data_IF_127739928889
#
_entry.id   IF_127739928889
#
_cell.length_a   1.000
_cell.length_b   1.000
_cell.length_c   1.000
_cell.angle_alpha   90.00
_cell.angle_beta   90.00
_cell.angle_gamma   90.00
#
_symmetry.space_group_name_H-M   'P 1'
#
loop_
_entity.id
_entity.type
_entity.pdbx_description
1 polymer ?
#
# COMPACT_ATOMS: atom_id res chain seq x y z
N UNK A 1 -0.38 18.27 26.07
CA UNK A 1 1.43 19.04 25.35
C UNK A 1 2.20 18.02 25.90
N UNK A 2 2.49 16.38 26.68
CA UNK A 2 3.45 15.81 26.27
C UNK A 2 3.45 15.44 24.77
N UNK A 3 4.79 15.08 24.78
CA UNK A 3 5.47 14.58 23.43
C UNK A 3 5.40 12.81 23.71
N UNK A 4 5.13 12.02 22.65
CA UNK A 4 5.00 10.84 22.48
C UNK A 4 5.33 10.52 21.07
N UNK A 5 6.14 9.65 20.86
CA UNK A 5 6.74 8.51 19.67
C UNK A 5 8.05 9.03 19.72
N UNK A 6 8.31 8.62 18.14
CA UNK A 6 10.05 8.97 18.27
C UNK A 6 10.57 10.33 18.11
N UNK A 7 11.20 10.97 18.66
CA UNK A 7 11.90 12.18 19.30
C UNK A 7 11.10 13.21 20.25
N UNK A 8 10.53 12.14 21.77
CA UNK A 8 9.85 12.35 22.91
C UNK A 8 10.47 12.47 24.22
N UNK A 9 11.76 12.18 24.55
CA UNK A 9 12.20 12.09 25.60
C UNK A 9 13.04 13.17 26.05
N UNK A 10 13.59 13.35 27.40
CA UNK A 10 14.22 14.41 27.87
C UNK A 10 15.51 14.51 27.60
N UNK A 11 16.46 13.50 27.05
CA UNK A 11 17.66 13.44 26.25
C UNK A 11 17.68 14.10 25.23
N UNK A 12 16.19 14.34 24.34
CA UNK A 12 16.66 14.92 23.18
C UNK A 12 16.25 16.60 22.99
N UNK A 13 15.88 17.41 24.11
CA UNK A 13 15.57 17.87 24.54
C UNK A 13 15.69 18.45 25.71
N UNK A 14 16.71 18.98 26.33
CA UNK A 14 16.92 19.22 28.12
C UNK A 14 15.72 20.51 28.13
N UNK A 15 15.91 21.48 27.46
CA UNK A 15 15.28 22.43 27.53
C UNK A 15 14.04 22.70 27.71
N UNK A 16 13.01 21.57 27.25
CA UNK A 16 11.88 21.11 27.60
C UNK A 16 11.43 20.09 28.31
N UNK A 17 12.07 20.24 29.39
CA UNK A 17 11.91 19.71 30.11
C UNK A 17 11.43 20.17 31.55
N UNK A 18 10.52 21.25 31.87
CA UNK A 18 10.35 21.44 33.02
C UNK A 18 8.98 21.60 33.71
N UNK A 19 8.47 21.83 35.33
CA UNK A 19 7.36 21.58 36.07
C UNK A 19 6.80 22.73 35.41
N UNK A 20 5.28 22.46 35.45
CA UNK A 20 4.26 23.53 35.28
C UNK A 20 2.98 23.69 36.23
N UNK A 21 3.25 24.09 37.14
CA UNK A 21 2.60 24.63 38.53
C UNK A 21 1.19 25.00 38.76
N UNK A 22 0.44 23.99 39.03
CA UNK A 22 -1.29 24.49 38.78
C UNK A 22 -2.14 24.75 40.23
N UNK A 23 -2.84 25.38 40.43
CA UNK A 23 -3.76 25.05 41.24
C UNK A 23 -4.72 23.90 41.65
N UNK A 24 -4.91 23.37 42.64
CA UNK A 24 -5.77 22.39 42.86
C UNK A 24 -7.30 22.45 42.31
N UNK A 25 -7.96 23.77 43.09
CA UNK A 25 -8.71 24.67 42.98
C UNK A 25 -9.30 25.07 41.68
N UNK A 26 -8.95 26.05 41.34
CA UNK A 26 -8.81 26.63 40.06
C UNK A 26 -8.88 25.95 38.71
N UNK A 27 -7.04 24.88 38.76
CA UNK A 27 -6.90 24.92 37.22
C UNK A 27 -6.47 25.90 37.00
N UNK A 28 -5.99 26.74 37.54
CA UNK A 28 -5.05 27.65 37.00
C UNK A 28 -3.48 27.41 37.05
N UNK A 29 -2.63 27.52 35.72
CA UNK A 29 -1.40 27.54 35.45
C UNK A 29 -0.94 28.97 36.59
N UNK A 30 -0.13 28.60 37.93
CA UNK A 30 0.66 29.82 38.67
C UNK A 30 1.89 30.14 38.69
N UNK A 31 2.53 29.14 38.01
CA UNK A 31 3.85 29.13 37.24
C UNK A 31 4.44 28.01 36.62
N UNK A 32 5.62 28.23 36.13
CA UNK A 32 6.51 27.68 34.97
C UNK A 32 8.03 27.70 35.55
N UNK A 33 8.30 26.10 36.19
CA UNK A 33 9.76 26.16 36.52
C UNK A 33 11.00 26.57 35.47
N UNK A 34 12.48 26.94 35.76
CA UNK A 34 12.93 26.10 34.63
C UNK A 34 13.53 25.29 34.20
N UNK A 35 14.08 24.61 33.15
CA UNK A 35 14.49 23.41 33.01
C UNK A 35 15.34 22.84 33.61
N UNK A 36 15.28 21.36 34.26
CA UNK A 36 16.30 21.25 35.07
C UNK A 36 17.81 21.06 34.20
N UNK A 37 18.60 21.52 34.91
CA UNK A 37 19.94 22.05 34.51
C UNK A 37 20.87 21.07 33.78
N UNK A 38 20.79 19.58 33.87
CA UNK A 38 21.28 18.46 33.31
C UNK A 38 20.16 16.78 33.37
N UNK A 39 20.52 16.06 32.43
CA UNK A 39 20.22 15.27 32.75
C UNK A 39 19.57 14.23 34.33
N UNK A 40 21.12 14.20 34.53
CA UNK A 40 20.65 13.59 36.32
C UNK A 40 20.46 14.80 37.17
N UNK A 41 20.01 15.22 36.84
CA UNK A 41 18.83 16.26 37.99
C UNK A 41 17.69 15.49 38.29
N UNK A 42 17.27 15.18 39.20
CA UNK A 42 16.13 14.51 39.73
C UNK A 42 15.17 15.27 40.10
N UNK A 43 13.59 15.40 39.42
CA UNK A 43 12.55 15.95 39.90
C UNK A 43 12.60 16.35 41.19
N UNK A 44 12.21 17.79 41.50
CA UNK A 44 12.50 18.58 42.77
C UNK A 44 11.04 17.64 43.48
N UNK A 45 10.64 17.27 44.58
CA UNK A 45 9.74 17.06 45.17
C UNK A 45 8.74 18.57 45.26
N UNK A 46 7.87 18.63 45.13
CA UNK A 46 6.73 19.70 45.16
C UNK A 46 6.17 19.72 47.14
N UNK A 47 6.61 20.50 47.51
CA UNK A 47 6.33 21.02 49.09
C UNK A 47 5.20 21.70 49.07
N UNK A 48 3.91 22.33 48.32
CA UNK A 48 3.54 22.95 48.37
C UNK A 48 2.09 22.38 48.26
N UNK A 49 1.23 22.08 49.32
CA UNK A 49 0.14 21.40 49.01
C UNK A 49 -1.72 21.97 48.55
N UNK A 50 -1.51 23.50 48.48
CA UNK A 50 -2.49 23.97 47.31
C UNK A 50 -2.39 24.18 45.74
N UNK A 51 -1.14 24.24 45.33
CA UNK A 51 -0.50 23.31 44.07
C UNK A 51 -0.25 22.11 43.83
N UNK A 52 -0.04 21.90 42.61
CA UNK A 52 0.01 20.43 42.48
C UNK A 52 1.61 20.72 41.00
N UNK A 53 2.61 20.11 41.00
CA UNK A 53 3.80 20.36 39.65
C UNK A 53 3.18 19.23 38.85
N UNK A 54 2.91 19.59 37.80
CA UNK A 54 3.09 18.49 36.53
C UNK A 54 4.15 18.98 35.73
N UNK A 55 4.37 17.49 35.60
CA UNK A 55 6.10 17.01 34.89
C UNK A 55 5.59 16.58 33.53
N UNK A 56 6.56 16.16 32.42
CA UNK A 56 6.15 15.94 31.20
C UNK A 56 6.62 14.16 31.41
N UNK A 57 6.39 13.68 32.53
CA UNK A 57 6.43 12.14 32.75
C UNK A 57 5.42 11.04 32.41
N UNK A 58 5.58 10.17 31.01
CA UNK A 58 4.03 9.09 31.05
C UNK A 58 3.70 8.61 32.30
N UNK A 59 2.86 7.60 31.63
CA UNK A 59 2.25 6.88 32.50
C UNK A 59 2.59 5.31 33.16
N UNK A 60 4.18 5.16 32.00
CA UNK A 60 5.01 4.19 32.72
C UNK A 60 6.11 5.23 33.27
N UNK A 61 5.95 5.80 34.01
CA UNK A 61 7.22 6.97 34.29
C UNK A 61 8.72 6.95 33.48
N UNK A 62 8.37 7.29 32.28
CA UNK A 62 9.22 7.89 31.21
C UNK A 62 9.06 9.07 31.13
N UNK A 63 10.57 9.53 31.57
CA UNK A 63 10.91 10.97 31.42
C UNK A 63 10.71 11.55 29.92
N UNK A 64 9.73 12.12 29.41
CA UNK A 64 9.15 12.62 28.10
C UNK A 64 9.79 14.66 28.30
N UNK A 65 9.32 15.21 26.95
CA UNK A 65 9.49 16.19 27.14
C UNK A 65 7.75 17.06 26.26
N UNK A 66 8.28 18.49 27.08
CA UNK A 66 6.71 19.30 26.53
C UNK A 66 6.99 19.61 24.68
N UNK A 67 5.39 19.39 24.28
CA UNK A 67 6.05 20.21 22.79
C UNK A 67 6.22 21.86 22.54
N UNK A 68 6.00 22.08 23.58
CA UNK A 68 6.69 23.77 23.27
C UNK A 68 7.48 24.53 24.47
N UNK A 69 8.22 25.50 24.22
CA UNK A 69 9.06 26.14 25.21
C UNK A 69 8.64 26.78 26.23
N UNK A 70 9.47 26.76 27.25
CA UNK A 70 9.20 27.37 28.68
C UNK A 70 8.00 28.71 27.93
N UNK A 71 8.87 29.95 27.63
CA UNK A 71 8.57 31.31 27.34
C UNK A 71 7.09 30.95 26.38
N UNK A 72 6.81 29.95 25.72
CA UNK A 72 5.67 30.11 24.85
C UNK A 72 4.81 29.93 25.83
N UNK A 73 4.99 28.50 26.82
CA UNK A 73 3.55 28.06 27.67
C UNK A 73 3.10 29.21 28.84
N UNK A 74 4.60 29.80 28.95
CA UNK A 74 4.02 31.27 30.01
C UNK A 74 3.19 32.45 29.06
N UNK A 75 3.33 32.54 27.92
CA UNK A 75 2.31 33.79 27.22
C UNK A 75 1.19 32.47 26.84
N UNK A 76 1.18 31.58 26.16
CA UNK A 76 -0.22 30.88 26.27
C UNK A 76 -1.27 30.62 27.32
N UNK A 77 -0.49 29.98 27.94
CA UNK A 77 -1.17 30.00 29.44
C UNK A 77 -2.27 31.04 29.89
N UNK A 78 -1.15 32.49 29.93
CA UNK A 78 -2.32 33.43 29.83
C UNK A 78 -3.33 34.13 28.93
N UNK A 79 -3.07 33.66 27.71
CA UNK A 79 -3.74 33.70 26.78
C UNK A 79 -4.75 32.70 26.54
N UNK A 80 -5.11 31.96 27.66
CA UNK A 80 -5.87 30.87 27.93
C UNK A 80 -5.56 29.93 26.62
N UNK A 81 -4.69 29.62 25.71
CA UNK A 81 -5.14 28.67 24.78
C UNK A 81 -3.86 27.47 25.45
N UNK A 82 -2.96 27.66 26.82
CA UNK A 82 -2.94 26.38 27.47
C UNK A 82 -3.52 26.47 28.67
N UNK A 83 -4.02 25.92 29.43
CA UNK A 83 -4.72 25.63 30.36
C UNK A 83 -4.46 23.87 31.10
N UNK A 84 -4.59 23.68 32.18
CA UNK A 84 -4.95 22.33 33.26
C UNK A 84 -6.04 21.69 33.17
N UNK A 85 -6.33 20.43 33.00
CA UNK A 85 -7.14 19.68 32.99
C UNK A 85 -7.27 18.30 33.90
N UNK A 86 -8.46 18.39 34.82
CA UNK A 86 -8.33 16.89 35.55
C UNK A 86 -9.06 16.07 34.87
N UNK A 87 -8.50 14.90 34.88
CA UNK A 87 -8.80 13.51 33.73
C UNK A 87 -8.13 13.10 34.76
N UNK A 88 -9.51 11.71 35.18
CA UNK A 88 -9.21 10.63 36.01
C UNK A 88 -8.33 11.00 37.08
N UNK A 89 -8.79 11.65 38.23
CA UNK A 89 -8.13 12.30 39.30
C UNK A 89 -6.74 13.23 39.32
N UNK A 90 -5.95 13.13 37.66
CA UNK A 90 -4.73 13.71 37.79
C UNK A 90 -4.94 14.61 36.88
N UNK A 91 -4.05 16.11 36.91
CA UNK A 91 -4.11 17.25 36.47
C UNK A 91 -2.60 17.09 35.32
N UNK A 92 -3.56 17.18 33.72
CA UNK A 92 -2.96 17.38 32.80
C UNK A 92 -2.85 18.59 32.30
N UNK A 93 -2.05 18.48 31.48
CA UNK A 93 -1.82 20.08 30.79
C UNK A 93 -2.16 20.17 29.13
N UNK A 94 -3.29 20.87 28.67
CA UNK A 94 -3.82 20.46 27.54
C UNK A 94 -3.35 22.16 26.95
N UNK A 95 -3.26 22.05 25.54
CA UNK A 95 -3.00 23.21 24.47
C UNK A 95 -3.98 23.58 23.40
N UNK A 96 -4.95 24.53 23.14
CA UNK A 96 -5.47 24.94 22.40
C UNK A 96 -4.26 25.03 20.72
N UNK A 97 -4.39 23.96 19.78
CA UNK A 97 -3.74 23.97 18.62
C UNK A 97 -5.13 25.06 17.76
N UNK A 98 -4.74 26.48 17.80
CA UNK A 98 -5.52 26.84 16.73
C UNK A 98 -5.60 26.35 15.32
N UNK A 99 -6.60 25.84 14.58
CA UNK A 99 -6.52 25.13 13.49
C UNK A 99 -5.57 26.01 12.40
N UNK A 100 -4.72 25.97 12.63
CA UNK A 100 -4.05 26.21 11.25
C UNK A 100 -4.54 26.36 9.84
N UNK A 101 -4.90 27.82 9.23
CA UNK A 101 -5.62 27.03 7.66
C UNK A 101 -4.84 25.72 7.19
N UNK A 102 -5.23 24.49 7.33
CA UNK A 102 -5.06 23.40 6.87
C UNK A 102 -5.15 23.76 5.19
N UNK A 103 -4.06 23.53 4.07
CA UNK A 103 -4.83 23.56 2.91
C UNK A 103 -5.87 22.37 2.84
N UNK A 104 -6.70 22.60 1.79
CA UNK A 104 -7.59 22.15 1.77
C UNK A 104 -7.10 20.57 1.27
N UNK A 105 -7.70 19.61 1.60
CA UNK A 105 -6.84 18.29 1.74
C UNK A 105 -7.84 17.93 0.56
N UNK A 106 -7.16 17.19 -1.23
CA UNK A 106 -7.89 16.29 -1.39
C UNK A 106 -8.37 15.13 -0.80
N UNK A 107 -9.29 14.79 -0.42
CA UNK A 107 -9.45 14.12 0.14
C UNK A 107 -11.05 13.18 -0.33
N UNK A 108 -10.28 11.96 -1.03
CA UNK A 108 -11.48 11.22 -1.31
C UNK A 108 -12.53 10.73 -0.95
N UNK A 109 -13.99 10.76 -0.92
CA UNK A 109 -14.65 10.91 0.29
C UNK A 109 -15.64 10.24 0.08
N UNK A 110 -16.40 9.16 0.34
CA UNK A 110 -17.63 8.57 0.34
C UNK A 110 -18.19 7.06 -0.28
N UNK A 111 -19.06 6.26 -0.23
CA UNK A 111 -19.28 4.68 0.16
C UNK A 111 -18.45 4.26 -1.10
N UNK A 112 -18.65 4.72 -2.51
CA UNK A 112 -18.47 4.01 -3.64
C UNK A 112 -16.59 4.08 -3.96
N UNK A 113 -15.63 4.52 -2.67
CA UNK A 113 -14.26 4.96 -2.79
C UNK A 113 -13.48 4.17 -1.73
N UNK A 114 -14.84 3.11 -1.12
CA UNK A 114 -13.95 2.58 0.08
C UNK A 114 -13.73 0.98 -0.70
N UNK A 115 -12.73 0.44 0.06
CA UNK A 115 -12.24 -0.92 -0.78
C UNK A 115 -12.86 -1.77 -0.13
N UNK A 116 -13.11 -2.15 1.07
CA UNK A 116 -13.68 -3.07 1.71
C UNK A 116 -14.92 -3.21 1.39
N UNK A 117 -16.19 -2.42 1.14
CA UNK A 117 -17.53 -2.85 0.11
C UNK A 117 -17.34 -3.24 -1.51
N UNK A 118 -16.52 -2.37 -2.05
CA UNK A 118 -16.83 -2.37 -3.41
C UNK A 118 -15.23 -2.96 -4.03
N UNK A 119 -14.82 -3.16 -3.13
CA UNK A 119 -13.58 -4.07 -3.51
C UNK A 119 -13.56 -5.63 -3.32
N UNK A 120 -13.66 -5.83 -2.39
CA UNK A 120 -14.16 -7.24 -1.98
C UNK A 120 -15.78 -8.01 -1.83
N UNK A 121 -16.95 -7.10 -1.97
CA UNK A 121 -17.56 -7.70 -2.54
C UNK A 121 -18.10 -7.90 -3.99
N UNK A 122 -17.60 -6.77 -4.98
CA UNK A 122 -17.44 -7.16 -6.38
C UNK A 122 -16.45 -8.09 -6.81
N UNK A 123 -15.46 -8.41 -6.00
CA UNK A 123 -14.68 -9.87 -6.24
C UNK A 123 -15.00 -11.50 -5.93
N UNK A 124 -16.01 -10.98 -4.90
CA UNK A 124 -17.11 -12.31 -4.25
C UNK A 124 -18.37 -12.61 -5.31
N UNK A 125 -18.33 -11.41 -5.96
CA UNK A 125 -19.74 -11.75 -7.19
C UNK A 125 -19.00 -12.27 -8.51
N UNK A 126 -18.06 -11.71 -8.67
CA UNK A 126 -17.27 -12.39 -10.08
C UNK A 126 -16.66 -13.41 -9.67
N UNK A 127 -16.30 -14.05 -8.21
CA UNK A 127 -15.91 -15.74 -8.37
C UNK A 127 -16.69 -16.35 -6.88
N UNK A 128 -16.56 -17.71 -7.32
CA UNK A 128 -16.74 -18.59 -6.40
C UNK A 128 -16.31 -18.31 -4.74
N UNK A 129 -16.63 -17.95 -3.55
CA UNK A 129 -15.61 -17.40 -2.54
C UNK A 129 -14.96 -18.50 -2.00
N UNK A 130 -15.52 -19.56 -2.23
CA UNK A 130 -14.90 -20.44 -1.12
C UNK A 130 -13.37 -21.04 -1.96
N UNK A 131 -13.12 -20.47 -2.40
CA UNK A 131 -11.06 -20.44 -3.38
C UNK A 131 -10.12 -19.47 -3.86
N UNK A 132 -10.89 -18.45 -3.71
CA UNK A 132 -10.51 -17.61 -4.01
C UNK A 132 -9.54 -16.78 -2.76
N UNK A 133 -8.52 -16.60 -1.98
CA UNK A 133 -7.33 -15.81 -0.72
C UNK A 133 -6.86 -15.07 -1.61
N UNK A 134 -7.51 -13.88 -2.20
CA UNK A 134 -7.03 -12.65 -2.52
C UNK A 134 -7.54 -11.72 -1.61
N UNK A 135 -6.50 -11.15 -1.02
CA UNK A 135 -6.49 -10.12 0.13
C UNK A 135 -6.25 -8.27 -0.56
N UNK A 136 -7.53 -7.80 -0.03
CA UNK A 136 -7.76 -6.27 -0.29
C UNK A 136 -8.08 -5.77 -1.80
N UNK A 137 -8.44 -5.95 -2.72
CA UNK A 137 -8.81 -5.75 -3.82
C UNK A 137 -8.99 -4.24 -3.54
N UNK A 138 -8.56 -3.24 -4.64
CA UNK A 138 -9.31 -2.07 -4.70
C UNK A 138 -10.85 -1.62 -5.12
N UNK A 139 -11.18 -0.59 -4.75
CA UNK A 139 -12.57 -0.63 -5.15
C UNK A 139 -12.30 0.20 -6.59
N UNK A 140 -13.24 -0.54 -7.54
CA UNK A 140 -13.55 -0.16 -8.97
C UNK A 140 -13.70 1.07 -9.08
N UNK A 141 -14.21 2.22 -8.24
CA UNK A 141 -14.95 3.08 -8.15
C UNK A 141 -13.77 4.39 -7.89
N UNK A 142 -13.09 3.49 -7.25
CA UNK A 142 -11.72 4.72 -6.56
C UNK A 142 -10.76 5.04 -7.94
N UNK A 143 -10.58 3.09 -8.22
CA UNK A 143 -9.86 3.52 -9.51
C UNK A 143 -10.43 4.12 -10.89
N UNK A 144 -12.10 4.47 -11.04
CA UNK A 144 -12.02 4.59 -12.22
C UNK A 144 -12.20 6.04 -12.04
N UNK A 145 -12.71 6.92 -11.12
CA UNK A 145 -12.28 8.06 -10.87
C UNK A 145 -11.02 8.85 -11.05
N UNK A 146 -10.14 8.14 -10.58
CA UNK A 146 -8.70 8.16 -10.88
C UNK A 146 -8.35 8.26 -11.95
N UNK A 147 -8.87 7.33 -13.29
CA UNK A 147 -8.23 7.52 -14.57
C UNK A 147 -8.83 8.37 -15.00
N UNK A 148 -10.03 8.88 -14.71
CA UNK A 148 -11.17 10.10 -15.33
C UNK A 148 -10.59 11.42 -14.94
N UNK A 149 -9.77 11.14 -14.18
CA UNK A 149 -9.63 12.53 -13.68
C UNK A 149 -7.98 12.65 -14.11
N UNK A 150 -6.93 11.89 -14.59
CA UNK A 150 -6.08 11.67 -15.44
C UNK A 150 -6.03 12.16 -16.87
N UNK A 151 -7.09 11.57 -17.49
CA UNK A 151 -7.35 11.77 -18.80
C UNK A 151 -8.98 11.65 -18.97
N UNK A 152 -9.63 13.00 -19.88
CA UNK A 152 -10.91 12.67 -20.42
C UNK A 152 -10.98 11.92 -21.97
N UNK A 153 -9.95 11.52 -22.92
CA UNK A 153 -9.45 11.32 -23.86
C UNK A 153 -10.41 9.44 -23.76
N UNK A 154 -11.20 9.48 -24.92
CA UNK A 154 -11.60 8.31 -25.33
C UNK A 154 -10.76 7.11 -26.03
N UNK A 155 -9.06 7.92 -26.08
CA UNK A 155 -7.98 6.65 -26.72
C UNK A 155 -6.94 6.85 -26.07
N UNK A 156 -7.36 7.27 -24.41
CA UNK A 156 -6.08 7.14 -23.53
C UNK A 156 -5.78 5.20 -23.45
N UNK A 157 -4.56 5.40 -22.88
CA UNK A 157 -3.45 4.47 -23.00
C UNK A 157 -3.00 4.60 -21.43
N UNK A 158 -3.50 3.43 -20.36
CA UNK A 158 -2.99 3.45 -19.08
C UNK A 158 -2.20 1.97 -18.74
N UNK A 159 -1.19 2.37 -17.75
CA UNK A 159 -0.37 1.26 -17.15
C UNK A 159 -0.08 1.22 -15.95
N UNK A 160 -0.38 0.03 -15.57
CA UNK A 160 -0.09 -0.10 -14.38
C UNK A 160 0.73 -1.30 -13.95
N UNK A 161 1.56 -1.17 -13.51
CA UNK A 161 2.54 -2.00 -13.32
C UNK A 161 2.61 -2.99 -12.14
N UNK A 162 1.55 -2.65 -11.08
CA UNK A 162 1.15 -3.43 -9.58
C UNK A 162 -0.23 -3.66 -10.08
N UNK A 163 -0.43 -4.27 -10.97
CA UNK A 163 -1.81 -4.63 -11.13
C UNK A 163 -2.94 -5.42 -10.00
N UNK A 164 -2.22 -6.14 -9.24
CA UNK A 164 -2.80 -6.90 -8.14
C UNK A 164 -4.04 -7.85 -8.90
N UNK A 165 -4.74 -7.42 -8.67
CA UNK A 165 -6.53 -8.08 -8.91
C UNK A 165 -6.69 -7.94 -10.23
N UNK A 166 -6.28 -6.93 -10.97
CA UNK A 166 -6.24 -6.09 -11.85
C UNK A 166 -7.91 -5.31 -11.71
N UNK A 167 -7.85 -4.77 -10.96
CA UNK A 167 -9.07 -3.04 -10.69
C UNK A 167 -9.05 -2.59 -11.93
N UNK A 168 -7.49 -1.71 -12.29
CA UNK A 168 -7.52 -0.79 -13.56
C UNK A 168 -7.75 -1.11 -14.71
N UNK A 169 -7.81 -2.64 -14.95
CA UNK A 169 -8.13 -2.95 -16.39
C UNK A 169 -9.88 -3.10 -16.53
N UNK A 170 -10.34 -3.82 -15.27
CA UNK A 170 -11.90 -3.58 -14.98
C UNK A 170 -12.30 -2.47 -15.12
N UNK A 171 -11.98 -1.55 -14.73
CA UNK A 171 -12.01 0.06 -14.34
C UNK A 171 -12.28 0.67 -15.95
N UNK A 172 -10.86 0.78 -16.84
CA UNK A 172 -11.23 0.76 -18.54
C UNK A 172 -11.85 0.02 -18.86
N UNK A 173 -12.41 -1.22 -18.93
CA UNK A 173 -13.19 -2.25 -19.27
C UNK A 173 -14.72 -1.46 -19.41
N UNK A 174 -14.85 -1.04 -17.92
CA UNK A 174 -16.31 -0.42 -17.62
C UNK A 174 -16.65 0.88 -18.29
N UNK A 175 -15.02 1.99 -18.42
CA UNK A 175 -15.15 3.29 -18.58
C UNK A 175 -16.32 3.18 -20.64
N UNK A 176 -14.97 2.14 -21.28
CA UNK A 176 -15.33 1.80 -22.31
C UNK A 176 -16.57 1.25 -22.80
N UNK A 177 -17.55 0.83 -21.71
CA UNK A 177 -18.36 0.01 -22.07
C UNK A 177 -19.38 1.48 -21.45
N UNK A 178 -19.77 2.10 -20.99
CA UNK A 178 -20.43 3.34 -20.34
C UNK A 178 -20.88 4.69 -21.79
N UNK A 179 -19.26 4.96 -22.21
CA UNK A 179 -19.02 5.86 -22.83
C UNK A 179 -19.08 5.71 -24.26
N UNK A 180 -18.48 3.97 -24.96
CA UNK A 180 -17.94 3.39 -26.12
C UNK A 180 -17.09 4.27 -26.61
N UNK A 181 -15.93 4.15 -25.43
CA UNK A 181 -14.54 4.56 -25.90
C UNK A 181 -13.61 3.03 -26.14
N UNK A 182 -12.33 4.13 -26.96
CA UNK A 182 -11.43 3.11 -27.26
C UNK A 182 -10.11 3.15 -26.35
N UNK A 183 -10.48 3.24 -25.01
CA UNK A 183 -8.99 3.27 -23.75
C UNK A 183 -8.77 1.84 -23.80
N UNK A 184 -6.98 2.07 -23.66
CA UNK A 184 -5.97 1.12 -23.68
C UNK A 184 -5.60 0.74 -22.46
N UNK A 185 -5.25 -1.07 -22.02
CA UNK A 185 -4.43 -1.15 -20.65
C UNK A 185 -3.07 -1.65 -20.72
N UNK A 186 -2.10 -1.41 -20.12
CA UNK A 186 -1.21 -2.51 -20.11
C UNK A 186 -1.22 -3.06 -18.27
N UNK A 187 -1.21 -4.29 -18.11
CA UNK A 187 -1.00 -4.44 -16.49
C UNK A 187 0.04 -5.64 -16.55
N UNK A 188 0.79 -5.35 -15.37
CA UNK A 188 2.09 -5.86 -14.82
C UNK A 188 1.63 -6.25 -13.92
N UNK A 189 1.59 -7.92 -13.53
CA UNK A 189 1.37 -8.46 -12.15
C UNK A 189 2.71 -9.70 -12.11
N UNK A 190 3.28 -10.32 -11.21
CA UNK A 190 4.28 -11.43 -10.90
C UNK A 190 4.18 -12.04 -9.88
N UNK A 191 2.66 -12.28 -9.24
CA UNK A 191 2.00 -13.10 -8.54
C UNK A 191 1.42 -14.40 -8.92
N UNK A 192 1.59 -15.05 -8.37
CA UNK A 192 0.88 -16.63 -8.58
C UNK A 192 -0.12 -16.24 -8.60
N UNK A 193 -1.12 -15.93 -7.97
CA UNK A 193 -2.85 -15.23 -8.35
C UNK A 193 -3.22 -14.81 -9.95
N UNK A 194 -2.24 -14.71 -11.06
CA UNK A 194 -2.33 -14.08 -12.02
C UNK A 194 -3.19 -15.07 -12.65
N UNK A 195 -3.24 -16.35 -12.72
CA UNK A 195 -4.50 -17.00 -13.36
C UNK A 195 -5.17 -17.84 -12.62
N UNK A 196 -5.49 -17.27 -11.60
CA UNK A 196 -6.90 -17.14 -11.14
C UNK A 196 -7.51 -16.30 -10.51
N UNK A 197 -6.98 -15.07 -10.14
CA UNK A 197 -7.78 -13.73 -10.36
C UNK A 197 -7.07 -12.68 -11.42
N UNK A 198 -6.36 -12.49 -11.32
CA UNK A 198 -5.74 -11.54 -12.44
C UNK A 198 -6.90 -11.11 -13.60
N UNK A 199 -6.01 -12.22 -14.40
CA UNK A 199 -6.54 -12.90 -15.88
C UNK A 199 -7.84 -13.47 -15.84
N UNK A 200 -9.13 -14.05 -14.79
CA UNK A 200 -9.81 -14.28 -14.95
C UNK A 200 -10.84 -12.77 -14.54
N UNK A 201 -10.31 -11.87 -13.61
CA UNK A 201 -11.39 -10.92 -13.77
C UNK A 201 -11.08 -9.95 -14.77
N UNK A 202 -10.15 -9.63 -15.39
CA UNK A 202 -10.32 -8.97 -16.63
C UNK A 202 -11.41 -9.73 -17.56
N UNK A 203 -10.88 -10.87 -17.85
CA UNK A 203 -12.15 -11.51 -18.64
C UNK A 203 -13.55 -11.36 -18.65
N UNK A 204 -13.70 -11.60 -17.08
CA UNK A 204 -15.15 -11.61 -16.97
C UNK A 204 -15.44 -10.14 -16.74
N UNK A 205 -14.89 -9.32 -16.52
CA UNK A 205 -15.20 -7.95 -16.61
C UNK A 205 -15.81 -7.59 -17.91
N UNK A 206 -14.75 -7.81 -19.05
CA UNK A 206 -15.17 -7.74 -20.53
C UNK A 206 -16.61 -8.40 -21.00
N UNK A 207 -16.41 -9.31 -20.29
CA UNK A 207 -18.09 -10.18 -20.94
C UNK A 207 -19.35 -9.68 -20.50
N UNK A 208 -19.12 -9.30 -18.97
CA UNK A 208 -20.19 -8.95 -18.39
C UNK A 208 -20.31 -7.58 -17.22
N UNK A 209 -21.09 -6.81 -16.63
CA UNK A 209 -21.03 -6.47 -15.58
C UNK A 209 -21.66 -7.09 -14.40
N UNK A 210 -23.05 -8.46 -14.95
CA UNK A 210 -23.90 -8.91 -13.88
C UNK A 210 -23.37 -10.07 -13.43
N UNK A 211 -22.93 -10.32 -11.89
CA UNK A 211 -22.12 -11.46 -12.05
C UNK A 211 -23.36 -11.88 -10.59
N UNK A 212 -23.12 -13.16 -10.42
CA UNK A 212 -23.43 -13.80 -8.98
C UNK A 212 -23.16 -14.92 -8.47
N UNK A 213 -21.66 -14.84 -7.50
CA UNK A 213 -21.24 -16.03 -7.33
C UNK A 213 -20.61 -16.79 -8.13
N UNK A 214 -19.77 -16.26 -9.76
CA UNK A 214 -19.11 -16.29 -10.28
C UNK A 214 -19.81 -17.20 -11.85
N UNK A 215 -20.99 -16.72 -11.68
CA UNK A 215 -22.26 -16.99 -12.76
C UNK A 215 -22.47 -15.83 -13.21
N UNK A 216 -22.53 -15.38 -14.40
CA UNK A 216 -22.86 -14.39 -15.69
C UNK A 216 -24.64 -14.80 -15.43
N UNK A 217 -25.15 -13.76 -15.60
CA UNK A 217 -26.67 -13.32 -15.32
C UNK A 217 -26.81 -12.27 -16.88
N UNK A 218 -26.03 -12.10 -17.75
CA UNK A 218 -26.19 -11.58 -18.76
C UNK A 218 -25.23 -11.89 -19.21
N UNK A 219 -25.12 -11.48 -20.65
CA UNK A 219 -24.15 -11.74 -21.96
C UNK A 219 -24.32 -10.31 -23.02
N UNK A 220 -23.41 -9.14 -21.99
CA UNK A 220 -23.15 -7.90 -23.25
C UNK A 220 -21.35 -7.63 -22.74
N UNK A 221 -20.82 -8.42 -23.70
CA UNK A 221 -19.42 -8.37 -23.93
C UNK A 221 -18.82 -6.78 -24.38
N UNK A 222 -17.97 -6.30 -24.11
CA UNK A 222 -17.64 -4.95 -24.58
C UNK A 222 -16.75 -5.62 -25.87
N UNK A 223 -17.01 -5.75 -27.01
CA UNK A 223 -17.22 -6.14 -28.27
C UNK A 223 -15.76 -5.50 -29.15
N UNK A 224 -14.71 -4.63 -28.63
CA UNK A 224 -14.16 -3.78 -28.87
C UNK A 224 -12.98 -3.81 -28.11
N UNK A 225 -12.76 -5.29 -27.19
CA UNK A 225 -11.67 -5.40 -26.37
C UNK A 225 -10.96 -6.41 -26.59
N UNK A 226 -9.92 -6.92 -27.17
CA UNK A 226 -9.33 -7.60 -27.17
C UNK A 226 -7.99 -8.08 -26.25
N UNK A 227 -7.59 -9.01 -25.49
CA UNK A 227 -6.38 -9.09 -24.26
C UNK A 227 -5.75 -9.77 -25.05
N UNK A 228 -4.14 -9.85 -24.92
CA UNK A 228 -3.12 -10.57 -24.86
C UNK A 228 -2.02 -10.49 -23.97
N UNK A 229 -1.87 -11.78 -23.21
CA UNK A 229 -0.83 -11.16 -22.04
C UNK A 229 0.19 -12.00 -22.67
N UNK A 230 1.20 -11.87 -21.97
CA UNK A 230 2.48 -12.19 -22.61
C UNK A 230 3.39 -12.62 -20.92
N UNK A 231 3.80 -13.89 -20.39
CA UNK A 231 4.89 -14.55 -19.82
C UNK A 231 5.87 -14.12 -20.21
N UNK A 232 6.63 -13.23 -19.03
CA UNK A 232 7.76 -13.36 -19.17
C UNK A 232 8.92 -14.22 -18.21
N UNK A 233 9.39 -14.75 -18.48
CA UNK A 233 10.17 -16.14 -17.81
C UNK A 233 11.82 -15.84 -18.13
N UNK A 234 12.98 -15.98 -17.20
CA UNK A 234 14.20 -15.84 -16.85
C UNK A 234 14.33 -16.76 -18.43
N UNK A 235 16.11 -16.58 -18.74
CA UNK A 235 16.67 -17.14 -19.73
C UNK A 235 16.81 -18.86 -19.28
N UNK A 236 17.30 -18.89 -17.88
CA UNK A 236 17.79 -20.10 -17.71
C UNK A 236 15.91 -20.87 -17.15
N UNK A 237 15.29 -20.20 -16.38
CA UNK A 237 13.88 -20.61 -16.64
C UNK A 237 13.21 -21.21 -17.97
N UNK A 238 13.46 -20.69 -18.96
CA UNK A 238 12.90 -21.00 -20.49
C UNK A 238 13.85 -21.80 -21.23
N UNK A 239 14.79 -22.01 -20.74
CA UNK A 239 15.95 -23.44 -21.27
C UNK A 239 15.37 -24.77 -20.29
N UNK A 240 14.87 -24.62 -18.90
CA UNK A 240 14.15 -25.69 -18.18
C UNK A 240 13.31 -26.02 -18.77
N UNK A 241 12.52 -24.63 -19.68
CA UNK A 241 10.72 -25.28 -19.59
C UNK A 241 11.17 -25.95 -21.15
N UNK A 242 12.16 -26.00 -21.76
CA UNK A 242 11.77 -26.81 -22.87
C UNK A 242 12.08 -28.45 -22.90
N UNK A 243 10.75 -28.83 -22.77
CA UNK A 243 10.48 -30.27 -22.97
C UNK A 243 10.64 -30.76 -23.94
N UNK A 244 11.91 -31.16 -24.12
CA UNK A 244 12.76 -32.04 -25.05
C UNK A 244 11.74 -33.06 -25.99
N UNK A 245 10.70 -33.36 -27.06
CA UNK A 245 10.32 -34.26 -27.91
C UNK A 245 11.15 -35.26 -28.05
N UNK A 246 11.90 -36.26 -26.74
CA UNK A 246 12.64 -37.53 -26.79
C UNK A 246 11.43 -38.55 -27.69
N UNK A 247 12.25 -38.69 -28.53
CA UNK A 247 11.88 -40.08 -29.61
C UNK A 247 12.18 -41.10 -28.63
N UNK A 248 11.55 -42.16 -29.00
CA UNK A 248 12.23 -43.67 -28.62
C UNK A 248 13.62 -44.23 -28.97
N UNK A 249 14.09 -43.64 -30.16
CA UNK A 249 15.28 -44.05 -30.44
C UNK A 249 16.14 -43.39 -29.67
N UNK A 250 16.01 -42.33 -29.17
CA UNK A 250 16.88 -41.46 -28.65
C UNK A 250 16.86 -41.63 -27.26
N UNK A 251 16.61 -42.32 -26.59
CA UNK A 251 16.58 -42.76 -24.98
C UNK A 251 18.08 -43.60 -25.09
N UNK A 252 17.76 -44.55 -26.02
CA UNK A 252 19.69 -45.24 -25.86
C UNK A 252 20.72 -44.92 -25.50
N UNK A 253 20.66 -44.04 -26.93
CA UNK A 253 22.12 -43.20 -27.55
C UNK A 253 22.73 -42.11 -26.28
N UNK A 254 21.81 -41.36 -25.12
CA UNK A 254 21.98 -40.69 -24.50
C UNK A 254 22.11 -41.15 -22.75
N UNK A 255 22.17 -42.71 -22.94
CA UNK A 255 22.41 -43.06 -21.54
C UNK A 255 23.99 -43.81 -21.53
N UNK A 256 24.38 -43.60 -22.32
CA UNK A 256 25.85 -44.38 -22.82
C UNK A 256 27.11 -43.55 -22.95
N UNK A 257 26.87 -41.71 -22.70
CA UNK A 257 27.58 -40.54 -22.42
C UNK A 257 27.51 -39.70 -21.46
N UNK A 258 27.58 -40.31 -20.64
CA UNK A 258 27.27 -39.37 -19.10
C UNK A 258 28.51 -38.31 -19.12
N UNK A 259 29.81 -38.21 -19.53
CA UNK A 259 31.28 -36.76 -19.56
C UNK A 259 30.55 -36.11 -20.58
N UNK A 260 30.41 -36.57 -21.63
CA UNK A 260 30.08 -34.91 -23.01
C UNK A 260 29.16 -34.16 -22.99
N UNK A 261 28.30 -34.75 -22.02
CA UNK A 261 26.73 -33.84 -21.80
C UNK A 261 25.93 -32.92 -21.90
N UNK A 262 27.04 -31.84 -21.43
CA UNK A 262 26.93 -30.66 -21.36
C UNK A 262 26.47 -29.65 -22.80
N UNK A 263 27.65 -29.62 -23.35
CA UNK A 263 28.10 -28.35 -24.58
C UNK A 263 27.69 -29.31 -26.01
N UNK A 264 27.99 -30.66 -26.17
CA UNK A 264 27.46 -31.19 -27.72
C UNK A 264 26.26 -31.62 -27.41
N UNK A 265 25.33 -32.10 -25.86
CA UNK A 265 23.89 -31.87 -25.86
C UNK A 265 23.33 -30.56 -26.22
N UNK A 266 23.69 -29.47 -25.34
CA UNK A 266 22.80 -28.33 -25.50
C UNK A 266 22.97 -28.44 -27.13
N UNK A 267 24.16 -28.24 -27.82
CA UNK A 267 24.26 -27.60 -29.40
C UNK A 267 23.55 -28.42 -30.55
N UNK A 268 23.46 -29.64 -29.88
CA UNK A 268 22.89 -30.68 -30.74
C UNK A 268 21.28 -30.79 -30.69
N UNK A 269 20.87 -30.40 -28.98
CA UNK A 269 19.69 -30.61 -29.10
C UNK A 269 19.11 -28.74 -29.47
N UNK A 270 19.63 -27.33 -29.53
CA UNK A 270 19.16 -26.50 -29.76
C UNK A 270 19.03 -26.46 -31.58
N UNK A 271 20.33 -27.03 -32.04
CA UNK A 271 20.16 -27.49 -33.44
C UNK A 271 19.41 -28.05 -34.46
N UNK A 272 18.87 -29.37 -33.70
CA UNK A 272 18.12 -30.69 -34.34
C UNK A 272 16.48 -30.26 -34.31
N UNK A 273 16.61 -30.53 -32.62
CA UNK A 273 15.44 -30.96 -31.86
C UNK A 273 14.24 -29.62 -31.78
N UNK A 274 14.99 -28.71 -31.81
CA UNK A 274 14.19 -27.13 -31.37
C UNK A 274 13.66 -26.76 -32.94
N UNK A 275 13.75 -27.01 -33.95
CA UNK A 275 13.46 -27.10 -35.34
C UNK A 275 11.89 -26.33 -35.48
N UNK A 276 11.23 -26.52 -34.63
CA UNK A 276 10.11 -26.28 -35.03
C UNK A 276 9.35 -25.40 -33.52
N UNK A 277 10.28 -24.64 -32.68
CA UNK A 277 9.99 -23.70 -31.44
C UNK A 277 10.92 -22.51 -31.59
N UNK A 278 10.33 -21.74 -31.13
CA UNK A 278 10.63 -20.01 -31.24
C UNK A 278 11.89 -19.88 -30.85
N UNK A 279 12.40 -20.65 -30.52
CA UNK A 279 14.01 -19.96 -29.95
C UNK A 279 14.90 -21.40 -31.07
N UNK A 280 14.68 -21.57 -32.29
CA UNK A 280 15.73 -21.96 -33.77
C UNK A 280 16.42 -21.18 -33.66
N UNK A 281 17.63 -21.76 -33.35
CA UNK A 281 19.22 -21.33 -34.13
C UNK A 281 19.20 -20.28 -35.09
N UNK A 282 18.11 -20.61 -36.14
CA UNK A 282 18.00 -19.93 -37.83
C UNK A 282 17.49 -18.71 -37.11
N UNK A 283 16.48 -18.42 -36.70
CA UNK A 283 15.89 -17.55 -36.02
C UNK A 283 17.48 -16.33 -35.78
N UNK A 284 17.77 -16.75 -34.73
CA UNK A 284 19.13 -15.69 -34.58
C UNK A 284 20.24 -15.55 -35.71
N UNK A 285 20.14 -16.36 -36.47
CA UNK A 285 20.84 -15.95 -37.74
C UNK A 285 20.54 -15.05 -38.78
N UNK A 286 19.34 -14.90 -38.65
CA UNK A 286 18.50 -13.72 -39.53
C UNK A 286 18.84 -12.29 -38.89
N UNK A 287 20.08 -12.27 -39.14
CA UNK A 287 20.67 -10.19 -39.25
C UNK A 287 19.26 -9.63 -39.30
N UNK A 288 18.68 -8.41 -38.99
CA UNK A 288 18.30 -7.38 -39.31
C UNK A 288 18.73 -6.59 -40.49
#
# INVERSE_FOLDING_TARGET
MRRTGSGSTRAESESQFYGIEVDNNTLEIVNVTEALPSLDSAIPTHLNKDTTMVWPVDDQGVERRWYYGRDRVIREAKEGTVWAKRIKGEIQIHYRQAGKPKMRKSVWIGPKLDASTYGSELLNSLFNVTQINFSFPKSIYAVKECLESLSNSKYAHFLDYFAGSGTTGHAVVDMNRDDNGFRKFSLVEQGEYFYSVTLPRVKKAIFTTDWKYGKALSCNPVEQTLIKYIKIESFEDTLNNIALKRTETTKDLFDDLKEIREDYVLNYMLETESKGSLLNTDNFKKTI
#
